data_IF_848102164942
#
_entry.id   IF_848102164942
#
_cell.length_a   1.000
_cell.length_b   1.000
_cell.length_c   1.000
_cell.angle_alpha   90.00
_cell.angle_beta   90.00
_cell.angle_gamma   90.00
#
_symmetry.space_group_name_H-M   'P 1'
#
loop_
_entity.id
_entity.type
_entity.pdbx_description
1 polymer ?
#
# COMPACT_ATOMS: atom_id res chain seq x y z
N UNK A 1 -28.60 2.08 5.19
CA UNK A 1 -27.95 2.74 4.49
C UNK A 1 -26.52 2.46 4.04
N UNK A 2 -26.15 2.67 2.58
CA UNK A 2 -25.31 2.33 2.18
C UNK A 2 -23.39 2.86 3.21
N UNK A 3 -22.56 1.95 3.64
CA UNK A 3 -21.48 2.76 4.05
C UNK A 3 -20.22 3.32 3.13
N UNK A 4 -19.58 4.31 3.13
CA UNK A 4 -18.51 4.65 1.85
C UNK A 4 -18.05 4.19 2.27
N UNK A 5 -17.64 3.92 3.03
CA UNK A 5 -16.00 2.58 2.50
C UNK A 5 -16.49 1.35 4.16
N UNK A 6 -15.94 0.72 2.75
CA UNK A 6 -15.73 -0.95 2.58
C UNK A 6 -14.43 -1.80 2.86
N UNK A 7 -14.07 -2.05 3.78
CA UNK A 7 -13.15 -2.59 4.18
C UNK A 7 -12.32 -4.01 3.57
N UNK A 8 -11.91 -4.19 2.69
CA UNK A 8 -11.75 -5.52 1.72
C UNK A 8 -9.88 -5.93 1.58
N UNK A 9 -9.94 -7.36 1.91
CA UNK A 9 -8.96 -7.32 1.91
C UNK A 9 -7.93 -7.55 0.59
N UNK A 10 -8.70 -8.20 -0.27
CA UNK A 10 -8.31 -8.01 -1.46
C UNK A 10 -8.03 -6.60 -2.11
N UNK A 11 -8.91 -5.74 -1.87
CA UNK A 11 -8.54 -4.41 -3.02
C UNK A 11 -7.15 -3.85 -1.99
N UNK A 12 -6.69 -4.29 -0.41
CA UNK A 12 -5.62 -3.27 0.40
C UNK A 12 -4.61 -4.54 -0.37
N UNK A 13 -4.50 -5.44 -0.55
CA UNK A 13 -3.60 -6.08 -0.86
C UNK A 13 -2.92 -5.71 -2.45
N UNK A 14 -3.57 -5.40 -3.12
CA UNK A 14 -3.50 -4.13 -4.76
C UNK A 14 -2.71 -3.08 -3.78
N UNK A 15 -2.52 -2.68 -2.81
CA UNK A 15 -1.81 -1.09 -2.19
C UNK A 15 -0.94 -1.80 -1.31
N UNK A 16 -0.08 -2.92 -1.26
CA UNK A 16 0.74 -3.87 -0.69
C UNK A 16 2.11 -3.66 -1.32
N UNK A 17 2.73 -3.62 -0.85
CA UNK A 17 4.66 -3.43 -1.16
C UNK A 17 4.73 -4.31 -2.27
N UNK A 18 4.67 -5.73 -2.89
CA UNK A 18 4.71 -6.34 -4.13
C UNK A 18 4.69 -5.50 -5.25
N UNK A 19 2.96 -5.17 -4.61
CA UNK A 19 2.12 -4.45 -5.83
C UNK A 19 2.84 -3.24 -5.85
N UNK A 20 3.67 -2.17 -5.44
CA UNK A 20 4.46 -0.62 -5.79
C UNK A 20 5.70 -1.12 -6.24
N UNK A 21 6.38 -2.23 -6.22
CA UNK A 21 7.50 -2.75 -6.59
C UNK A 21 7.23 -3.17 -8.08
N UNK A 22 6.27 -3.78 -8.46
CA UNK A 22 5.30 -4.50 -9.57
C UNK A 22 6.04 -2.87 -11.11
N UNK A 23 5.49 -1.76 -10.45
CA UNK A 23 5.08 -0.63 -11.88
C UNK A 23 6.55 0.31 -11.47
N UNK A 24 7.06 0.69 -12.72
CA UNK A 24 7.78 2.19 -12.59
C UNK A 24 7.52 3.34 -11.46
N UNK A 25 6.14 3.76 -11.51
CA UNK A 25 5.65 4.75 -10.71
C UNK A 25 5.52 4.29 -9.18
N UNK A 26 5.39 3.09 -8.88
CA UNK A 26 5.08 2.66 -7.12
C UNK A 26 6.53 2.42 -6.92
N UNK A 27 7.11 1.83 -7.52
CA UNK A 27 8.95 2.42 -7.21
C UNK A 27 8.93 3.50 -6.74
N UNK A 28 8.70 5.21 -7.72
CA UNK A 28 8.87 6.14 -7.34
C UNK A 28 8.29 6.51 -5.66
N UNK A 29 7.15 5.99 -5.79
CA UNK A 29 6.59 6.38 -4.30
C UNK A 29 7.19 5.73 -3.27
N UNK A 30 7.51 4.44 -3.22
CA UNK A 30 8.33 3.92 -2.04
C UNK A 30 9.29 4.82 -1.81
N UNK A 31 10.66 5.03 -2.84
CA UNK A 31 11.63 5.77 -2.45
C UNK A 31 11.19 7.42 -1.81
N UNK A 32 10.17 8.17 -2.31
CA UNK A 32 9.87 8.97 -2.12
C UNK A 32 9.65 9.16 -0.16
N UNK A 33 8.62 7.89 -0.37
CA UNK A 33 8.24 7.30 1.25
C UNK A 33 9.57 7.37 2.38
N UNK A 34 10.67 6.41 1.46
CA UNK A 34 11.55 6.19 2.31
C UNK A 34 12.54 7.49 2.62
N UNK A 35 12.85 8.20 1.09
CA UNK A 35 13.55 9.45 1.64
C UNK A 35 12.98 10.56 2.89
N UNK A 36 11.44 10.37 2.79
CA UNK A 36 10.97 11.54 4.00
C UNK A 36 11.10 10.52 5.26
N UNK A 37 11.81 9.13 5.29
CA UNK A 37 12.12 8.13 6.74
C UNK A 37 10.57 8.02 7.49
N UNK A 38 9.43 7.78 6.75
CA UNK A 38 8.28 6.73 7.09
C UNK A 38 8.59 5.48 7.63
N UNK A 39 7.98 5.13 8.59
CA UNK A 39 8.33 3.93 9.41
C UNK A 39 7.23 2.39 8.30
N UNK A 40 6.64 3.83 7.56
CA UNK A 40 5.14 1.94 6.80
C UNK A 40 5.52 3.09 5.45
N UNK A 41 5.94 1.72 4.69
CA UNK A 41 6.48 2.39 3.04
C UNK A 41 5.17 1.82 2.31
N UNK A 42 4.70 0.96 2.73
CA UNK A 42 3.05 0.57 2.14
C UNK A 42 2.23 0.50 3.09
N UNK A 43 0.95 -0.23 2.12
CA UNK A 43 -0.24 -0.76 3.31
C UNK A 43 0.00 -2.42 3.34
N UNK A 44 0.71 -2.68 4.08
CA UNK A 44 0.79 -4.12 4.75
C UNK A 44 -0.16 -4.62 5.70
N UNK A 45 -0.72 -5.45 5.35
CA UNK A 45 -1.54 -6.24 6.11
C UNK A 45 -0.60 -7.53 7.05
N UNK A 46 -0.57 -7.39 8.23
CA UNK A 46 -0.41 -8.93 9.25
C UNK A 46 -1.25 -9.99 8.67
N UNK A 47 -0.81 -11.19 8.02
CA UNK A 47 -1.01 -11.90 7.42
C UNK A 47 -1.99 -12.68 9.10
N UNK A 48 -3.43 -13.00 8.48
CA UNK A 48 -4.02 -13.93 9.56
C UNK A 48 -3.71 -15.32 9.54
#
# INVERSE_FOLDING_TARGET
MKKKIRKSNIKQRRCGFLARMKTKSGRKLINRQRRKGKWRLAATKVRR
#
